data_IF_646487718487
#
_entry.id   IF_646487718487
#
_cell.length_a   1.000
_cell.length_b   1.000
_cell.length_c   1.000
_cell.angle_alpha   90.00
_cell.angle_beta   90.00
_cell.angle_gamma   90.00
#
_symmetry.space_group_name_H-M   'P 1'
#
loop_
_entity.id
_entity.type
_entity.pdbx_description
1 polymer ?
#
# COMPACT_ATOMS: atom_id res chain seq x y z
N UNK A 1 -10.63 0.17 11.51
CA UNK A 1 -9.31 -0.27 11.72
C UNK A 1 -9.29 0.20 9.72
N UNK A 2 -7.79 1.11 9.73
CA UNK A 2 -7.30 1.45 8.49
C UNK A 2 -6.25 0.63 7.59
N UNK A 3 -6.09 0.42 7.08
CA UNK A 3 -4.65 -0.28 6.82
C UNK A 3 -3.98 0.74 5.61
N UNK A 4 -2.64 0.94 5.86
CA UNK A 4 -1.96 1.79 5.27
C UNK A 4 -0.39 1.43 4.65
N UNK A 5 -0.47 1.65 3.63
CA UNK A 5 0.90 0.85 2.49
C UNK A 5 2.06 2.29 2.06
N UNK A 6 3.05 2.36 2.13
CA UNK A 6 3.79 3.06 1.67
C UNK A 6 4.03 3.14 0.43
N UNK A 7 3.75 4.26 -0.66
CA UNK A 7 3.74 4.13 -2.15
C UNK A 7 5.37 5.13 -2.43
N UNK A 8 5.47 4.83 -3.87
CA UNK A 8 6.53 5.39 -4.08
C UNK A 8 6.50 5.47 -5.24
N UNK A 9 6.66 7.02 -6.45
CA UNK A 9 6.84 6.85 -7.71
C UNK A 9 8.36 6.36 -8.33
N UNK A 10 8.89 6.66 -7.69
CA UNK A 10 10.41 6.44 -7.74
C UNK A 10 11.01 5.42 -8.15
N UNK A 11 10.60 4.57 -9.65
CA UNK A 11 10.64 3.42 -10.12
C UNK A 11 12.00 2.77 -9.69
N UNK A 12 13.38 3.65 -9.74
CA UNK A 12 14.70 2.26 -9.81
C UNK A 12 14.97 2.44 -8.30
N UNK A 13 14.25 3.38 -7.63
CA UNK A 13 14.76 3.07 -6.01
C UNK A 13 13.51 2.34 -5.36
N UNK A 14 12.98 2.34 -5.81
CA UNK A 14 11.57 0.56 -5.07
C UNK A 14 12.39 -0.40 -5.37
N UNK A 15 12.41 -0.75 -7.01
CA UNK A 15 13.67 -1.83 -7.32
C UNK A 15 15.05 -2.04 -6.39
N UNK A 16 15.37 -1.09 -6.44
CA UNK A 16 16.95 -1.47 -5.67
C UNK A 16 16.68 -1.88 -4.68
N UNK A 17 15.91 -1.31 -3.68
CA UNK A 17 15.30 -1.46 -2.23
C UNK A 17 15.08 -2.67 -2.17
N UNK A 18 14.30 -3.60 -3.24
CA UNK A 18 13.64 -4.54 -3.04
C UNK A 18 14.78 -6.02 -3.32
N UNK A 19 15.61 -5.23 -4.21
CA UNK A 19 16.63 -6.16 -4.32
C UNK A 19 17.43 -6.22 -3.15
N UNK A 20 18.13 -5.17 -2.56
CA UNK A 20 18.68 -5.16 -1.17
C UNK A 20 18.05 -6.10 -0.22
N UNK A 21 16.76 -6.49 -0.16
CA UNK A 21 16.16 -6.65 1.08
C UNK A 21 15.57 -8.16 0.56
N UNK A 22 15.67 -8.30 -0.81
CA UNK A 22 15.53 -9.96 -1.27
C UNK A 22 14.00 -10.43 -0.80
N UNK A 23 13.27 -9.44 -1.27
CA UNK A 23 11.67 -9.17 -1.20
C UNK A 23 11.20 -10.00 -2.04
N UNK A 24 10.01 -10.73 -2.38
CA UNK A 24 9.20 -11.07 -3.21
C UNK A 24 8.92 -9.61 -4.16
N UNK A 25 9.43 -9.78 -5.71
CA UNK A 25 8.45 -8.59 -6.33
C UNK A 25 7.17 -8.65 -6.48
N UNK A 26 6.70 -9.44 -5.94
CA UNK A 26 5.02 -9.41 -6.26
C UNK A 26 4.46 -8.57 -5.04
N UNK A 27 5.50 -8.39 -3.85
CA UNK A 27 5.24 -7.50 -3.14
C UNK A 27 5.24 -6.22 -2.64
N UNK A 28 5.81 -6.00 -4.39
CA UNK A 28 6.16 -4.38 -4.86
C UNK A 28 5.70 -4.25 -6.18
N UNK A 29 3.88 -4.56 -6.14
CA UNK A 29 2.91 -4.45 -7.63
C UNK A 29 2.74 -2.55 -7.92
N UNK A 30 3.48 -2.61 -9.10
CA UNK A 30 3.61 -1.61 -10.10
C UNK A 30 1.69 -1.20 -10.26
N UNK A 31 1.36 0.08 -10.30
CA UNK A 31 0.04 0.85 -10.19
C UNK A 31 0.25 1.76 -11.47
N UNK A 32 -0.64 1.22 -12.69
CA UNK A 32 -0.32 2.78 -13.68
C UNK A 32 -1.37 3.88 -13.21
N UNK A 33 -1.19 5.07 -13.76
CA UNK A 33 -2.46 5.98 -13.24
C UNK A 33 -3.74 5.70 -14.15
N UNK A 34 -4.92 5.78 -13.71
CA UNK A 34 -6.12 5.72 -13.84
C UNK A 34 -7.05 6.54 -13.79
N UNK A 35 -8.02 6.82 -14.27
CA UNK A 35 -9.23 7.83 -14.07
C UNK A 35 -10.03 7.31 -12.51
N UNK A 36 -10.00 6.15 -12.08
CA UNK A 36 -10.54 6.09 -11.14
C UNK A 36 -9.14 6.20 -9.83
N UNK A 37 -8.37 5.90 -9.81
CA UNK A 37 -7.04 5.56 -8.73
C UNK A 37 -6.49 6.95 -8.94
N UNK A 38 -6.54 7.68 -9.76
CA UNK A 38 -6.19 9.27 -9.87
C UNK A 38 -4.61 9.38 -9.58
N UNK A 39 -3.59 8.57 -9.83
CA UNK A 39 -2.31 8.72 -9.88
C UNK A 39 -1.91 9.26 -10.56
N UNK A 40 -0.97 10.22 -10.46
CA UNK A 40 -0.48 11.08 -12.04
C UNK A 40 0.95 10.22 -12.62
N UNK A 41 1.28 9.42 -11.63
CA UNK A 41 2.46 8.49 -12.24
C UNK A 41 2.39 7.37 -12.06
N UNK A 42 3.14 6.37 -12.65
CA UNK A 42 3.61 4.99 -12.12
C UNK A 42 4.01 4.85 -10.69
N UNK A 43 3.48 4.11 -9.79
CA UNK A 43 3.23 4.10 -8.30
C UNK A 43 4.03 2.51 -7.87
N UNK A 44 4.49 2.73 -7.68
CA UNK A 44 5.16 1.04 -6.47
C UNK A 44 4.37 1.00 -4.99
N UNK A 45 3.55 0.21 -4.77
CA UNK A 45 3.50 0.37 -3.61
C UNK A 45 4.05 -1.24 -2.63
N UNK A 46 4.78 -0.42 -1.53
CA UNK A 46 5.40 -1.73 -0.77
C UNK A 46 4.49 -2.10 0.46
N UNK A 47 4.20 -3.29 0.06
CA UNK A 47 3.40 -4.27 0.49
C UNK A 47 4.16 -5.13 1.59
N UNK A 48 5.29 -5.05 1.82
CA UNK A 48 6.22 -5.03 3.37
C UNK A 48 6.04 -3.81 4.22
N UNK A 49 5.14 -2.74 3.82
CA UNK A 49 5.20 -1.74 4.94
C UNK A 49 4.24 -1.16 4.96
N UNK A 50 3.05 -2.20 5.24
CA UNK A 50 1.72 -1.60 5.82
C UNK A 50 1.68 -1.57 7.24
N UNK A 51 1.12 -1.00 7.68
CA UNK A 51 0.33 -0.83 9.80
C UNK A 51 -1.05 -0.22 9.24
N UNK A 52 -1.60 -0.62 10.43
CA UNK A 52 -2.94 -0.44 10.71
C UNK A 52 -3.26 0.74 11.88
N UNK A 53 -3.99 1.40 11.32
CA UNK A 53 -4.86 2.68 12.44
C UNK A 53 -5.70 2.82 12.51
N UNK A 54 -6.47 3.23 13.57
CA UNK A 54 -8.03 3.51 14.22
C UNK A 54 -8.33 4.70 13.50
N UNK A 55 -9.81 4.01 13.23
CA UNK A 55 -10.29 5.15 12.88
C UNK A 55 -10.49 6.33 13.51
N UNK A 56 -10.11 6.19 15.13
CA UNK A 56 -9.85 7.72 16.24
C UNK A 56 -8.61 8.32 15.90
N UNK A 57 -7.56 7.38 15.48
CA UNK A 57 -6.36 8.03 15.32
C UNK A 57 -5.97 8.86 13.83
N UNK A 58 -7.05 8.19 12.94
CA UNK A 58 -7.08 8.96 11.79
C UNK A 58 -7.88 10.22 11.43
N UNK A 59 -9.00 9.85 12.69
CA UNK A 59 -9.74 11.37 12.42
C UNK A 59 -8.96 12.13 13.07
N UNK A 60 -8.59 12.13 13.77
CA UNK A 60 -7.11 13.12 14.64
C UNK A 60 -6.22 13.92 14.08
N UNK A 61 -5.52 12.58 12.93
CA UNK A 61 -4.72 13.18 11.84
C UNK A 61 -5.18 14.24 10.78
N UNK A 62 -6.63 13.93 10.94
CA UNK A 62 -7.01 14.78 10.05
C UNK A 62 -7.49 15.91 9.90
N UNK A 63 -7.89 15.97 11.46
CA UNK A 63 -8.21 17.60 11.99
C UNK A 63 -7.04 17.59 12.14
N UNK A 64 -5.89 17.77 12.58
CA UNK A 64 -4.36 18.52 12.59
C UNK A 64 -4.15 18.56 11.61
N UNK A 65 -4.33 18.35 10.41
CA UNK A 65 -4.00 18.64 9.23
C UNK A 65 -2.70 17.48 8.72
N UNK A 66 -2.32 16.54 9.40
CA UNK A 66 -1.10 15.59 9.49
C UNK A 66 -1.57 14.96 8.45
N UNK A 67 -2.93 14.56 7.53
CA UNK A 67 -3.04 13.73 6.33
C UNK A 67 -4.48 14.39 5.42
N UNK A 68 -3.70 14.26 4.41
CA UNK A 68 -4.36 14.84 3.24
C UNK A 68 -5.43 13.69 2.70
N UNK A 69 -6.62 13.92 2.30
CA UNK A 69 -7.33 13.26 1.52
C UNK A 69 -7.48 13.21 0.28
N UNK A 70 -6.61 12.39 -0.73
CA UNK A 70 -7.46 12.20 -2.23
C UNK A 70 -8.34 11.30 -2.76
N UNK A 71 -9.21 12.18 -3.51
CA UNK A 71 -10.26 11.12 -4.27
C UNK A 71 -9.86 10.21 -4.89
N UNK A 72 -9.11 9.13 -5.30
CA UNK A 72 -8.33 8.30 -5.89
C UNK A 72 -9.29 7.05 -5.30
N UNK A 73 -9.83 6.05 -6.24
CA UNK A 73 -10.26 4.49 -5.65
C UNK A 73 -9.58 3.71 -6.84
N UNK A 74 -9.06 2.41 -6.40
CA UNK A 74 -8.42 1.35 -6.75
C UNK A 74 -9.48 0.53 -7.39
N UNK A 75 -9.72 -0.09 -8.37
CA UNK A 75 -10.55 -1.06 -8.73
C UNK A 75 -10.51 -2.64 -7.63
N UNK A 76 -11.63 -3.76 -8.24
CA UNK A 76 -11.19 -4.72 -7.74
C UNK A 76 -10.10 -5.56 -7.93
N UNK A 77 -9.17 -5.18 -9.06
CA UNK A 77 -8.33 -6.04 -9.74
C UNK A 77 -7.26 -5.49 -9.01
N UNK A 78 -6.76 -3.88 -9.34
CA UNK A 78 -5.67 -3.66 -8.68
C UNK A 78 -6.26 -3.59 -6.82
N UNK A 79 -6.80 -3.72 -6.36
CA UNK A 79 -7.34 -3.80 -5.04
C UNK A 79 -6.71 -5.12 -4.30
N UNK A 80 -6.78 -6.72 -5.27
CA UNK A 80 -6.67 -7.64 -5.34
C UNK A 80 -5.07 -8.08 -5.17
N UNK A 81 -4.19 -7.40 -5.94
CA UNK A 81 -2.65 -7.97 -6.17
C UNK A 81 -2.03 -6.87 -4.72
N UNK A 82 -2.84 -5.80 -4.15
CA UNK A 82 -2.27 -5.32 -2.96
C UNK A 82 -2.63 -6.24 -1.84
N UNK A 83 -3.84 -7.03 -2.05
CA UNK A 83 -3.75 -8.03 -0.89
C UNK A 83 -3.18 -9.27 -1.26
N UNK A 84 -2.97 -9.74 -2.18
CA UNK A 84 -2.03 -10.85 -2.58
C UNK A 84 -0.49 -10.24 -2.14
N UNK A 85 -0.05 -9.15 -2.35
CA UNK A 85 1.16 -8.88 -2.14
C UNK A 85 1.00 -9.03 -0.72
N UNK A 86 0.48 -8.25 0.28
CA UNK A 86 0.06 -8.54 1.70
C UNK A 86 0.14 -9.87 2.14
N UNK A 87 -0.06 -10.51 1.42
CA UNK A 87 -0.18 -12.18 2.12
C UNK A 87 0.87 -12.74 1.54
N UNK A 88 1.68 -12.20 0.42
CA UNK A 88 3.33 -12.99 0.45
C UNK A 88 4.30 -12.71 1.19
N UNK A 89 4.04 -11.36 1.79
CA UNK A 89 5.12 -10.88 2.68
C UNK A 89 5.25 -11.23 3.81
N UNK A 90 6.28 -11.46 3.76
CA UNK A 90 7.25 -11.94 5.59
C UNK A 90 7.30 -11.04 6.52
N UNK A 91 7.25 -9.61 6.28
CA UNK A 91 7.47 -8.97 7.01
C UNK A 91 6.53 -8.22 7.77
N UNK A 92 4.93 -8.31 7.11
CA UNK A 92 3.88 -8.20 7.44
C UNK A 92 3.21 -9.21 8.73
N UNK A 93 2.86 -7.80 9.82
CA UNK A 93 2.08 -8.98 10.97
C UNK A 93 1.49 -9.98 10.92
N UNK A 94 0.78 -11.22 10.89
CA UNK A 94 -0.07 -12.03 10.89
C UNK A 94 -1.32 -11.40 11.13
N UNK A 95 -1.29 -10.21 12.20
CA UNK A 95 -2.66 -9.68 12.84
C UNK A 95 -3.35 -8.84 11.85
N UNK A 96 -2.53 -8.24 10.79
CA UNK A 96 -2.92 -7.80 9.46
C UNK A 96 -3.32 -8.37 8.40
N UNK A 97 -2.14 -9.35 8.13
CA UNK A 97 -2.95 -10.71 7.67
C UNK A 97 -4.52 -11.19 7.35
N UNK A 98 -4.38 -11.78 8.42
CA UNK A 98 -5.61 -12.00 8.72
C UNK A 98 -6.66 -11.34 8.71
N UNK A 99 -6.86 -10.02 8.37
CA UNK A 99 -7.68 -9.59 8.03
C UNK A 99 -8.20 -9.82 6.49
N UNK A 100 -7.25 -9.86 5.70
CA UNK A 100 -7.46 -10.26 4.44
C UNK A 100 -8.09 -11.53 3.84
N UNK A 101 -7.70 -12.61 4.98
CA UNK A 101 -7.72 -14.19 4.61
C UNK A 101 -9.58 -14.29 4.64
N UNK A 102 -9.55 -15.30 4.00
CA UNK A 102 -11.39 -16.07 4.45
C UNK A 102 -11.76 -16.39 5.25
#
# INVERSE_FOLDING_TARGET
MLIFGTCSSQKNTAIRLAEYRHDDRRTYPLFEPTNTNKFKKETYIDCNQVFAVSEEDFGSWRLSNKVQIKRGKMDAAEIQRLIDGILLSDRVAGEIQDLFKD
#
